data_IF_645748866865
#
_entry.id   IF_645748866865
#
_cell.length_a   1.000
_cell.length_b   1.000
_cell.length_c   1.000
_cell.angle_alpha   90.00
_cell.angle_beta   90.00
_cell.angle_gamma   90.00
#
_symmetry.space_group_name_H-M   'P 1'
#
loop_
_entity.id
_entity.type
_entity.pdbx_description
1 polymer ?
#
# COMPACT_ATOMS: atom_id res chain seq x y z
N UNK A 1 -27.80 -7.77 8.95
CA UNK A 1 -26.56 -8.32 9.08
C UNK A 1 -25.05 -8.18 8.52
N UNK A 2 -24.73 -7.48 9.75
CA UNK A 2 -23.54 -6.84 9.19
C UNK A 2 -22.10 -8.19 9.10
N UNK A 3 -22.24 -8.32 8.51
CA UNK A 3 -20.65 -9.37 8.42
C UNK A 3 -19.46 -8.18 8.28
N UNK A 4 -18.84 -8.01 9.41
CA UNK A 4 -18.32 -7.04 10.01
C UNK A 4 -16.96 -6.92 8.99
N UNK A 5 -16.58 -5.79 8.65
CA UNK A 5 -15.77 -5.10 7.30
C UNK A 5 -14.30 -5.89 7.29
N UNK A 6 -14.22 -6.86 8.22
CA UNK A 6 -12.69 -7.39 8.81
C UNK A 6 -13.14 -8.72 9.11
N UNK A 7 -13.96 -9.68 8.85
CA UNK A 7 -13.95 -11.10 9.14
C UNK A 7 -12.46 -12.15 9.07
N UNK A 8 -11.34 -11.81 8.76
CA UNK A 8 -10.42 -12.39 8.24
C UNK A 8 -8.86 -11.22 8.44
N UNK A 9 -8.78 -9.76 8.75
CA UNK A 9 -8.07 -9.23 8.47
C UNK A 9 -7.12 -9.13 10.09
N UNK A 10 -6.09 -9.26 9.96
CA UNK A 10 -4.85 -9.63 11.00
C UNK A 10 -3.97 -8.93 11.44
N UNK A 11 -3.77 -8.09 12.49
CA UNK A 11 -3.29 -7.19 12.89
C UNK A 11 -0.91 -7.75 13.24
N UNK A 12 -0.57 -7.29 11.85
CA UNK A 12 0.87 -8.12 12.32
C UNK A 12 1.49 -6.70 13.53
N UNK A 13 1.84 -5.81 13.79
CA UNK A 13 1.99 -4.69 14.73
C UNK A 13 2.68 -3.20 14.10
N UNK A 14 3.21 -2.81 14.90
CA UNK A 14 3.65 -1.19 14.46
C UNK A 14 5.15 -1.34 14.01
N UNK A 15 5.54 -0.84 13.03
CA UNK A 15 7.17 -1.17 12.37
C UNK A 15 7.14 0.47 11.70
N UNK A 16 8.00 0.93 12.26
CA UNK A 16 8.63 2.77 11.73
C UNK A 16 7.68 3.57 11.18
N UNK A 17 5.95 3.94 12.37
CA UNK A 17 5.46 4.83 11.91
C UNK A 17 3.92 3.75 11.07
N UNK A 18 4.38 2.80 10.58
CA UNK A 18 3.20 2.06 10.52
C UNK A 18 2.76 0.98 10.78
N UNK A 19 1.20 0.60 10.65
CA UNK A 19 0.90 -0.44 10.99
C UNK A 19 0.09 -1.46 10.28
N UNK A 20 0.95 -2.53 10.19
CA UNK A 20 0.93 -4.23 9.70
C UNK A 20 -0.22 -4.69 9.53
N UNK A 21 -1.14 -4.88 8.71
CA UNK A 21 -2.37 -6.04 8.51
C UNK A 21 -1.93 -7.19 7.20
N UNK A 22 -2.31 -8.12 7.47
CA UNK A 22 -2.63 -9.32 6.37
C UNK A 22 -4.09 -9.53 6.63
N UNK A 23 -4.74 -9.62 5.05
CA UNK A 23 -5.93 -10.29 4.11
C UNK A 23 -5.70 -10.94 3.51
N UNK A 24 -5.86 -12.33 3.88
CA UNK A 24 -5.77 -13.44 3.59
C UNK A 24 -6.50 -14.01 2.53
N UNK A 25 -7.84 -13.40 3.05
CA UNK A 25 -8.77 -14.54 2.75
C UNK A 25 -9.24 -13.82 1.20
N UNK A 26 -10.40 -12.49 1.55
CA UNK A 26 -10.62 -11.51 0.40
C UNK A 26 -9.72 -10.67 -0.65
N UNK A 27 -8.62 -10.34 -0.41
CA UNK A 27 -7.73 -9.48 -1.08
C UNK A 27 -6.50 -10.38 -1.53
N UNK A 28 -5.87 -11.59 -0.49
CA UNK A 28 -4.97 -11.90 -0.65
C UNK A 28 -3.78 -10.88 -0.73
N UNK A 29 -3.56 -10.37 0.35
CA UNK A 29 -2.87 -9.10 0.44
C UNK A 29 -2.13 -8.60 1.84
N UNK A 30 -1.29 -7.87 1.78
CA UNK A 30 -0.37 -7.30 2.87
C UNK A 30 -0.63 -5.95 2.85
N UNK A 31 -1.20 -5.18 3.94
CA UNK A 31 -1.20 -3.81 3.65
C UNK A 31 -1.01 -2.67 5.20
N UNK A 32 -0.09 -1.76 4.74
CA UNK A 32 0.34 -1.34 6.09
C UNK A 32 -0.35 0.40 5.87
N UNK A 33 -0.58 0.54 7.02
CA UNK A 33 -1.54 2.07 7.58
C UNK A 33 -0.71 2.66 7.83
N UNK A 34 -0.67 4.18 7.30
CA UNK A 34 0.17 5.44 7.76
C UNK A 34 -0.74 6.34 8.30
N UNK A 35 -0.19 6.80 9.15
CA UNK A 35 -0.95 8.12 9.82
C UNK A 35 -1.14 9.30 9.15
N UNK A 36 -2.57 9.71 9.42
CA UNK A 36 -3.31 11.32 8.71
C UNK A 36 -1.76 12.22 8.70
N UNK A 37 -1.66 12.72 7.29
CA UNK A 37 -0.57 13.64 6.85
C UNK A 37 0.68 13.27 6.17
N UNK A 38 0.63 11.74 6.55
CA UNK A 38 2.17 10.93 5.23
C UNK A 38 1.54 11.23 4.10
N UNK A 39 2.43 11.69 2.92
CA UNK A 39 2.88 11.65 1.65
C UNK A 39 3.58 10.92 0.81
N UNK A 40 3.59 10.61 -0.53
CA UNK A 40 4.08 9.89 -0.89
C UNK A 40 5.08 10.08 -2.09
N UNK A 41 6.01 9.67 -2.62
CA UNK A 41 6.93 10.23 -3.50
C UNK A 41 7.45 8.61 -4.39
N UNK A 42 6.65 8.23 -5.67
CA UNK A 42 6.79 6.99 -6.20
C UNK A 42 7.86 7.54 -7.25
N UNK A 43 8.75 6.37 -7.39
CA UNK A 43 9.65 6.35 -9.05
C UNK A 43 9.28 4.82 -9.04
N UNK A 44 8.62 5.04 -10.38
CA UNK A 44 8.57 3.50 -10.84
C UNK A 44 9.72 3.30 -12.93
N UNK A 45 10.64 2.14 -12.19
CA UNK A 45 11.48 2.48 -13.86
C UNK A 45 11.60 0.85 -14.32
N UNK A 46 11.78 0.74 -15.60
CA UNK A 46 11.82 -0.32 -16.76
C UNK A 46 10.10 -1.10 -17.15
N UNK A 47 10.69 -2.16 -17.37
CA UNK A 47 9.66 -2.24 -18.24
C UNK A 47 8.54 -2.70 -17.23
N UNK A 48 6.76 -3.02 -18.22
CA UNK A 48 5.73 -2.78 -16.83
C UNK A 48 5.46 -2.06 -16.05
N UNK A 49 5.53 -0.73 -16.59
CA UNK A 49 5.43 -0.03 -15.79
C UNK A 49 3.18 0.71 -16.01
N UNK A 50 2.89 -0.04 -17.15
CA UNK A 50 1.86 0.53 -17.45
C UNK A 50 0.87 -0.37 -16.78
N UNK A 51 0.94 -1.38 -16.15
CA UNK A 51 0.20 -1.94 -14.84
C UNK A 51 -0.96 -1.31 -14.44
N UNK A 52 -2.05 -1.88 -14.49
CA UNK A 52 -3.37 -1.27 -13.44
C UNK A 52 -3.17 -0.56 -12.43
N UNK A 53 -2.56 -1.02 -11.43
CA UNK A 53 -1.99 -0.63 -9.84
C UNK A 53 -1.09 0.66 -10.00
N UNK A 54 0.05 0.00 -10.61
CA UNK A 54 1.19 1.20 -10.87
C UNK A 54 0.81 2.74 -11.67
N UNK A 55 -0.19 2.19 -12.81
CA UNK A 55 -1.05 3.83 -13.11
C UNK A 55 -1.71 4.82 -11.91
N UNK A 56 -2.42 3.71 -11.43
CA UNK A 56 -3.43 3.36 -9.68
C UNK A 56 -2.53 4.29 -8.99
N UNK A 57 -1.02 4.03 -8.49
CA UNK A 57 -0.64 4.19 -7.26
C UNK A 57 0.11 5.82 -8.10
N UNK A 58 0.49 5.99 -9.13
CA UNK A 58 1.35 6.74 -9.47
C UNK A 58 0.13 8.04 -9.68
N UNK A 59 -1.01 7.96 -9.69
CA UNK A 59 -1.77 8.78 -9.82
C UNK A 59 -1.82 9.58 -7.88
N UNK A 60 -2.67 8.15 -7.31
CA UNK A 60 -2.90 8.42 -6.28
C UNK A 60 -1.92 9.38 -5.41
N UNK A 61 -0.10 8.69 -5.91
CA UNK A 61 1.12 9.41 -4.91
C UNK A 61 1.35 11.17 -5.39
N UNK A 62 0.48 11.03 -6.15
CA UNK A 62 0.46 13.23 -6.22
C UNK A 62 -1.04 13.56 -5.00
N UNK A 63 -1.37 12.49 -4.43
CA UNK A 63 -2.66 13.46 -3.27
C UNK A 63 -1.81 13.61 -1.94
N UNK A 64 -1.15 14.68 -1.47
CA UNK A 64 -0.37 14.25 -0.12
C UNK A 64 -1.64 13.87 1.31
N UNK A 65 -1.73 12.85 1.23
CA UNK A 65 -3.14 12.23 1.99
C UNK A 65 -3.24 10.70 2.44
N UNK A 66 -2.08 10.01 1.75
CA UNK A 66 -1.40 9.06 1.80
C UNK A 66 -2.05 8.11 3.03
N UNK A 67 -3.11 7.35 2.84
CA UNK A 67 -3.28 6.58 4.43
C UNK A 67 -3.01 4.70 4.78
N UNK A 68 -3.15 4.51 2.99
CA UNK A 68 -2.13 2.81 3.08
C UNK A 68 -1.29 2.80 2.04
N UNK A 69 -0.86 1.82 2.09
CA UNK A 69 0.06 1.04 1.06
C UNK A 69 -0.36 -0.74 0.84
N UNK A 70 -1.09 -1.11 -0.15
CA UNK A 70 -1.61 -2.31 -0.11
C UNK A 70 -0.36 -3.15 -1.26
N UNK A 71 -0.06 -4.00 -0.82
CA UNK A 71 0.85 -5.28 -1.56
C UNK A 71 0.36 -6.33 -1.56
N UNK A 72 -0.39 -6.81 -2.98
CA UNK A 72 -1.22 -7.77 -3.17
C UNK A 72 -0.26 -8.97 -3.52
N UNK A 73 -0.97 -10.25 -3.46
CA UNK A 73 -0.16 -11.61 -4.34
C UNK A 73 -0.84 -11.96 -5.43
N UNK A 74 0.01 -12.67 -6.22
CA UNK A 74 -0.06 -13.07 -7.36
C UNK A 74 -0.82 -12.66 -8.68
N UNK A 75 -0.23 -13.14 -9.73
CA UNK A 75 -0.63 -12.07 -11.13
C UNK A 75 -2.24 -11.50 -11.36
N UNK A 76 -2.45 -10.23 -11.87
CA UNK A 76 -3.16 -9.77 -12.06
C UNK A 76 -4.18 -10.94 -13.44
N UNK A 77 -5.24 -10.60 -13.82
CA UNK A 77 -5.76 -10.96 -14.65
C UNK A 77 -5.25 -11.03 -16.29
N UNK A 78 -4.68 -9.79 -16.83
CA UNK A 78 -3.87 -9.64 -17.46
C UNK A 78 -4.96 -8.75 -18.50
N UNK A 79 -5.87 -8.35 -18.18
CA UNK A 79 -6.76 -7.55 -18.84
C UNK A 79 -6.86 -6.21 -18.15
N UNK A 80 -6.34 -4.83 -19.26
CA UNK A 80 -6.45 -3.87 -18.38
C UNK A 80 -7.16 -3.02 -17.64
N UNK A 81 -9.15 -3.56 -18.22
CA UNK A 81 -9.95 -2.60 -17.57
C UNK A 81 -10.32 -3.55 -16.38
N UNK A 82 -9.92 -5.11 -16.10
CA UNK A 82 -10.23 -5.58 -15.03
C UNK A 82 -9.40 -5.48 -13.74
N UNK A 83 -8.18 -5.53 -14.04
CA UNK A 83 -6.89 -5.49 -13.08
C UNK A 83 -7.34 -3.60 -12.71
N UNK A 84 -7.68 -3.30 -13.49
CA UNK A 84 -7.84 -1.32 -12.67
C UNK A 84 -9.50 -1.70 -12.20
N UNK A 85 -10.08 -2.44 -12.74
CA UNK A 85 -11.26 -2.64 -11.71
C UNK A 85 -10.97 -3.12 -10.17
N UNK A 86 -10.36 -4.12 -10.43
CA UNK A 86 -10.09 -5.03 -9.35
C UNK A 86 -9.31 -4.03 -7.79
N UNK A 87 -8.16 -3.42 -8.40
CA UNK A 87 -7.50 -2.34 -7.97
C UNK A 87 -7.76 -1.10 -7.26
N UNK A 88 -9.34 -0.93 -8.03
CA UNK A 88 -9.60 0.41 -7.65
C UNK A 88 -10.82 -0.55 -6.18
N UNK A 89 -11.16 -1.46 -6.40
CA UNK A 89 -12.13 -2.41 -5.18
C UNK A 89 -11.24 -2.64 -4.17
N UNK A 90 -10.11 -3.22 -4.57
CA UNK A 90 -8.96 -3.40 -3.45
C UNK A 90 -8.87 -1.58 -2.29
N UNK A 91 -8.15 -1.27 -3.48
CA UNK A 91 -8.03 0.92 -2.14
C UNK A 91 -9.36 1.12 -1.82
N UNK A 92 -10.74 0.99 -2.08
CA UNK A 92 -12.28 1.34 -1.77
C UNK A 92 -12.41 0.46 -0.55
N UNK A 93 -11.52 -0.89 -0.30
CA UNK A 93 -12.19 -1.74 0.96
C UNK A 93 -11.35 -1.62 1.31
N UNK A 94 -9.67 -1.34 1.35
CA UNK A 94 -8.84 -0.50 2.37
C UNK A 94 -9.21 0.58 2.73
N UNK A 95 -9.40 1.52 1.77
CA UNK A 95 -9.83 2.86 2.16
C UNK A 95 -10.91 2.66 3.69
N UNK A 96 -12.05 2.20 3.28
CA UNK A 96 -13.52 1.34 4.04
C UNK A 96 -12.72 1.15 5.62
N UNK A 97 -11.60 0.45 5.34
CA UNK A 97 -10.83 -0.16 6.89
C UNK A 97 -10.24 1.03 7.63
N UNK A 98 -9.47 1.49 6.80
CA UNK A 98 -8.64 2.57 7.53
C UNK A 98 -9.54 3.61 8.00
N UNK A 99 -10.45 4.04 7.72
CA UNK A 99 -11.26 5.02 7.99
C UNK A 99 -12.23 4.71 8.92
N UNK A 100 -13.10 3.64 8.73
CA UNK A 100 -13.54 2.91 9.72
C UNK A 100 -12.52 2.91 11.30
N UNK A 101 -11.38 2.86 11.13
CA UNK A 101 -10.71 2.39 12.81
C UNK A 101 -9.94 3.94 12.73
N UNK A 102 -9.34 4.96 11.94
CA UNK A 102 -9.03 6.21 12.26
C UNK A 102 -10.40 6.59 12.91
N UNK A 103 -11.39 6.53 12.22
CA UNK A 103 -12.78 7.48 12.86
C UNK A 103 -12.54 8.89 11.59
N UNK A 104 -11.66 8.79 10.42
CA UNK A 104 -11.59 10.00 9.76
C UNK A 104 -12.49 9.09 7.97
N UNK A 105 -12.52 10.13 7.73
CA UNK A 105 -13.01 9.34 6.19
C UNK A 105 -11.41 9.66 5.46
N UNK A 106 -11.52 8.29 4.62
CA UNK A 106 -10.52 7.85 3.99
C UNK A 106 -11.31 7.69 2.22
N UNK A 107 -10.68 7.95 1.10
CA UNK A 107 -10.98 8.01 0.32
C UNK A 107 -10.22 7.07 -0.32
N UNK A 108 -10.47 6.29 -1.63
CA UNK A 108 -9.90 5.10 -2.36
C UNK A 108 -8.23 5.86 -2.92
N UNK A 109 -7.99 7.20 -3.42
CA UNK A 109 -7.09 7.58 -3.46
C UNK A 109 -6.35 7.79 -3.05
N UNK A 110 -6.49 7.74 -2.00
CA UNK A 110 -5.38 8.02 -0.25
C UNK A 110 -4.90 6.47 0.05
N UNK A 111 -4.90 5.57 -1.32
CA UNK A 111 -4.73 4.27 -1.01
C UNK A 111 -3.83 3.64 -2.34
N UNK A 112 -2.46 3.12 -1.96
CA UNK A 112 -1.71 2.87 -2.87
C UNK A 112 -1.92 1.16 -3.09
N UNK A 113 -1.73 0.73 -4.11
CA UNK A 113 -1.96 -0.63 -4.49
C UNK A 113 -0.55 -1.21 -5.33
N UNK A 114 0.12 -2.02 -4.71
CA UNK A 114 1.34 -2.87 -5.83
C UNK A 114 1.15 -4.36 -5.86
N UNK A 115 1.48 -5.09 -7.22
CA UNK A 115 1.67 -6.06 -6.89
C UNK A 115 3.55 -6.28 -6.65
N UNK A 116 3.85 -6.83 -5.79
CA UNK A 116 5.55 -7.33 -6.00
C UNK A 116 5.49 -8.47 -6.37
N UNK A 117 6.75 -8.75 -6.73
CA UNK A 117 7.13 -10.40 -7.35
C UNK A 117 7.66 -11.15 -6.50
N UNK A 118 6.84 -11.49 -5.61
CA UNK A 118 6.51 -12.11 -4.92
C UNK A 118 7.10 -13.55 -5.15
N UNK A 119 7.20 -14.09 -6.19
CA UNK A 119 6.98 -15.36 -6.39
C UNK A 119 8.97 -15.68 -6.44
N UNK A 120 9.81 -14.89 -6.73
CA UNK A 120 11.47 -14.89 -6.59
C UNK A 120 11.71 -13.77 -5.13
N UNK A 121 11.14 -12.76 -4.90
CA UNK A 121 11.72 -11.90 -3.68
C UNK A 121 10.74 -12.33 -2.45
N UNK A 122 11.41 -12.03 -1.17
CA UNK A 122 10.49 -11.76 -0.08
C UNK A 122 9.04 -11.06 -0.19
N UNK A 123 8.00 -10.45 0.53
CA UNK A 123 7.24 -9.96 0.65
C UNK A 123 8.27 -8.56 1.10
N UNK A 124 7.90 -7.34 0.38
CA UNK A 124 8.28 -5.69 0.82
C UNK A 124 8.47 -5.02 2.27
N UNK A 125 8.77 -5.11 2.69
CA UNK A 125 8.41 -4.51 4.15
C UNK A 125 9.49 -3.10 4.17
N UNK A 126 8.75 -2.20 5.03
CA UNK A 126 9.51 -0.97 4.87
C UNK A 126 10.54 -0.82 5.86
N UNK A 127 11.80 0.22 5.11
CA UNK A 127 12.78 0.59 5.80
C UNK A 127 13.00 1.54 6.12
N UNK A 128 13.28 2.02 7.38
CA UNK A 128 13.45 3.34 7.86
C UNK A 128 14.17 4.35 7.03
N UNK A 129 13.78 5.51 6.83
CA UNK A 129 14.35 6.94 6.45
C UNK A 129 14.42 8.00 7.60
N UNK A 130 15.16 9.27 6.78
CA UNK A 130 15.35 10.24 8.21
C UNK A 130 13.77 11.18 8.52
N UNK A 131 12.71 10.79 7.06
CA UNK A 131 11.93 11.38 7.51
C UNK A 131 10.62 10.42 7.49
N UNK A 132 10.42 9.15 7.27
CA UNK A 132 9.44 8.06 7.02
C UNK A 132 10.25 6.70 7.40
N UNK A 133 9.27 6.38 5.79
CA UNK A 133 9.70 5.01 5.14
C UNK A 133 10.17 4.77 3.70
N UNK A 134 10.88 3.51 3.25
CA UNK A 134 11.01 3.72 1.83
C UNK A 134 10.85 1.91 1.37
N UNK A 135 9.54 1.86 0.79
CA UNK A 135 9.43 0.58 0.29
C UNK A 135 10.60 0.53 -0.94
N UNK A 136 11.16 -0.63 -0.92
CA UNK A 136 11.89 -1.25 -2.18
C UNK A 136 12.24 -2.67 -2.79
N UNK A 137 10.87 -2.91 -4.39
CA UNK A 137 10.95 -4.33 -4.58
C UNK A 137 10.78 -4.00 -5.91
N UNK A 138 10.85 -5.18 -6.49
CA UNK A 138 10.57 -5.62 -8.19
C UNK A 138 8.90 -5.86 -7.97
N UNK A 139 8.48 -5.21 -8.97
CA UNK A 139 6.66 -5.22 -9.23
C UNK A 139 6.65 -6.47 -10.44
N UNK A 140 5.75 -7.41 -10.38
CA UNK A 140 5.85 -8.48 -11.14
C UNK A 140 5.85 -8.50 -12.03
N UNK A 141 5.11 -7.12 -12.96
CA UNK A 141 5.46 -7.01 -14.19
C UNK A 141 6.88 -6.21 -15.06
N UNK A 142 8.46 -6.81 -13.94
CA UNK A 142 9.44 -6.25 -14.28
C UNK A 142 9.97 -5.18 -13.98
N UNK A 143 8.94 -4.37 -13.50
CA UNK A 143 9.15 -2.75 -13.19
C UNK A 143 9.90 -2.39 -11.67
N UNK A 144 11.00 -1.78 -11.50
CA UNK A 144 11.48 -1.35 -10.94
C UNK A 144 11.10 -0.28 -9.37
N UNK A 145 10.34 -0.24 -8.64
CA UNK A 145 9.58 0.51 -7.82
C UNK A 145 9.80 0.68 -6.52
N UNK A 146 10.28 1.86 -6.07
CA UNK A 146 10.87 2.69 -4.75
C UNK A 146 9.67 3.56 -4.67
N UNK A 147 9.17 3.46 -3.57
CA UNK A 147 7.78 4.33 -3.03
C UNK A 147 8.57 4.48 -1.39
N UNK A 148 9.12 6.21 -1.61
CA UNK A 148 9.31 6.65 0.15
C UNK A 148 7.78 7.45 0.49
N UNK A 149 7.54 7.05 1.89
CA UNK A 149 6.43 7.64 2.35
C UNK A 149 7.20 8.70 3.61
N UNK A 150 6.89 10.10 3.50
CA UNK A 150 6.78 10.91 4.74
C UNK A 150 5.85 10.20 5.81
N UNK A 151 6.38 10.21 7.39
CA UNK A 151 5.59 9.95 8.36
C UNK A 151 5.44 10.65 9.41
N UNK A 152 4.69 11.78 9.14
CA UNK A 152 4.56 13.10 10.45
C UNK A 152 5.05 11.98 12.01
N UNK A 153 5.34 12.93 12.66
CA UNK A 153 5.50 12.79 13.88
C UNK A 153 6.54 11.19 14.01
N UNK A 154 7.24 11.28 13.38
CA UNK A 154 9.12 10.31 13.83
C UNK A 154 9.15 10.89 15.17
N UNK A 155 8.83 10.05 16.31
CA UNK A 155 10.21 10.34 17.41
C UNK A 155 11.35 10.65 16.64
N UNK A 156 12.16 11.88 17.10
CA UNK A 156 13.58 11.66 16.57
C UNK A 156 14.33 10.41 17.11
N UNK A 157 15.02 9.82 16.20
CA UNK A 157 16.23 8.87 16.71
C UNK A 157 16.83 9.45 18.16
N UNK A 158 16.82 9.46 19.43
CA UNK A 158 17.24 9.80 19.85
C UNK A 158 18.46 9.29 19.73
N UNK A 159 19.73 10.40 19.58
CA UNK A 159 21.03 10.14 19.69
C UNK A 159 21.43 10.01 21.06
N UNK A 160 21.71 8.62 21.56
CA UNK A 160 22.41 8.12 22.46
C UNK A 160 23.87 7.47 21.79
#
# INVERSE_FOLDING_TARGET
MSAGILSGAVSGGRTHGLESWSDPVRNDAVFWVAPAGATAVLEVEGEGTDAAELRWSTLSAEVPSIRAVVLLDGPGAGVPGEDFTFTHSVAEDVARIVGSRSGSEVGPIEVLVFRPDTDHTPWPEPAPTADGVEFRFRHRGGAGVRLTLTVPDQPERGLT
#
